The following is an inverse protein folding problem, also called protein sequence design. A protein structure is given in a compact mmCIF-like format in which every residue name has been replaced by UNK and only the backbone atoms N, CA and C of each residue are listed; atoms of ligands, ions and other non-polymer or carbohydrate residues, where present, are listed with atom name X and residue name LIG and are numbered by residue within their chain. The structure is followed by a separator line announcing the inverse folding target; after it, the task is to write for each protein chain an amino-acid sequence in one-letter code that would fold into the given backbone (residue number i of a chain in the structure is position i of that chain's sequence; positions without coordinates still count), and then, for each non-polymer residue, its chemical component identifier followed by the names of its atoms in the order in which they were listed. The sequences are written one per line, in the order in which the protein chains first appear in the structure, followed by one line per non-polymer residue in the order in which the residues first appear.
data_IF_787975501221
#
_entry.id   IF_787975501221
#
_cell.length_a   1.000
_cell.length_b   1.000
_cell.length_c   1.000
_cell.angle_alpha   90.00
_cell.angle_beta   90.00
_cell.angle_gamma   90.00
#
_symmetry.space_group_name_H-M   'P 1'
#
loop_
_entity.id
_entity.type
_entity.pdbx_description
1 polymer ?
#
# COMPACT_ATOMS: atom_id res chain seq x y z
N UNK A 1 -1.65 -3.84 22.48
CA UNK A 1 -2.31 -2.93 21.27
C UNK A 1 -3.35 -2.11 21.24
N UNK A 2 -3.32 -0.52 20.67
CA UNK A 2 -4.18 0.33 20.47
C UNK A 2 -4.67 0.76 21.85
N UNK A 3 -3.82 1.48 22.72
CA UNK A 3 -3.90 2.45 23.61
C UNK A 3 -4.29 3.56 23.08
N UNK A 4 -5.31 4.26 23.93
CA UNK A 4 -5.44 5.69 23.78
C UNK A 4 -4.02 6.98 23.37
N UNK A 5 -3.14 6.04 23.67
CA UNK A 5 -1.96 7.06 23.77
C UNK A 5 -1.30 6.70 22.11
N UNK A 6 -1.61 5.40 21.35
CA UNK A 6 -0.98 5.40 20.22
C UNK A 6 -1.59 6.15 19.40
N UNK A 7 -1.18 6.13 18.71
CA UNK A 7 -1.32 7.48 17.54
C UNK A 7 -0.73 6.90 16.06
N UNK A 8 -1.67 6.96 14.74
CA UNK A 8 -1.04 6.76 13.71
C UNK A 8 -0.35 8.01 12.82
N UNK A 9 1.00 7.66 12.28
CA UNK A 9 1.74 8.50 11.71
C UNK A 9 2.01 8.32 10.45
N UNK A 10 2.09 9.46 9.75
CA UNK A 10 2.20 9.06 8.04
C UNK A 10 3.86 8.79 7.73
N UNK A 11 4.44 7.63 7.30
CA UNK A 11 5.47 7.67 6.63
C UNK A 11 5.49 7.80 5.32
N UNK A 12 6.26 8.66 4.90
CA UNK A 12 7.19 8.48 3.51
C UNK A 12 7.50 6.70 2.99
N UNK A 13 7.17 6.78 1.99
CA UNK A 13 7.85 5.37 1.52
C UNK A 13 9.14 5.68 1.05
N UNK A 14 9.61 4.86 1.53
CA UNK A 14 11.35 4.98 0.78
C UNK A 14 11.77 6.22 1.89
N UNK A 15 11.43 6.35 3.43
CA UNK A 15 12.26 7.22 4.45
C UNK A 15 13.03 5.72 5.04
N UNK A 16 14.61 6.50 4.71
CA UNK A 16 15.59 4.73 5.53
C UNK A 16 15.48 4.87 6.67
N UNK A 17 14.85 5.62 7.62
CA UNK A 17 14.95 5.41 9.07
C UNK A 17 13.71 4.37 9.39
N UNK A 18 12.87 4.09 9.33
CA UNK A 18 11.68 3.23 9.35
C UNK A 18 11.42 2.03 8.58
N UNK A 19 10.68 1.07 8.78
CA UNK A 19 9.94 0.20 7.78
C UNK A 19 9.95 0.25 6.54
N UNK A 20 10.56 -0.14 5.92
CA UNK A 20 11.12 0.07 4.30
C UNK A 20 10.38 -0.93 3.51
N UNK A 21 9.27 -0.61 2.55
CA UNK A 21 8.82 -1.79 1.72
C UNK A 21 9.08 -1.47 0.49
N UNK A 22 9.56 -2.81 -0.65
CA UNK A 22 10.03 -2.89 -1.82
C UNK A 22 9.65 -3.70 -2.41
N UNK A 23 9.51 -3.61 -4.19
CA UNK A 23 9.11 -2.42 -4.32
C UNK A 23 7.94 -0.94 -3.98
N UNK A 24 8.33 0.12 -4.03
CA UNK A 24 7.13 0.84 -4.02
C UNK A 24 5.81 0.64 -4.75
N UNK A 25 6.13 0.36 -5.67
CA UNK A 25 5.06 0.15 -6.68
C UNK A 25 5.34 -0.95 -7.64
N UNK A 26 4.74 -1.55 -8.44
CA UNK A 26 4.95 -2.71 -9.66
C UNK A 26 3.63 -2.60 -10.43
N UNK A 27 3.77 -3.04 -11.65
CA UNK A 27 2.72 -3.81 -12.19
C UNK A 27 2.33 -5.55 -11.78
N UNK A 28 1.17 -5.31 -11.96
CA UNK A 28 0.69 -6.79 -11.12
C UNK A 28 -0.56 -7.30 -12.50
N UNK A 29 -0.10 -8.46 -13.21
CA UNK A 29 -0.62 -8.90 -14.03
C UNK A 29 -1.81 -9.61 -13.69
N UNK A 30 -2.93 -9.91 -14.43
CA UNK A 30 -3.78 -10.92 -14.13
C UNK A 30 -3.30 -12.23 -13.85
N UNK A 31 -3.66 -12.78 -13.04
CA UNK A 31 -3.33 -14.15 -12.87
C UNK A 31 -1.63 -14.00 -11.95
N UNK A 32 -1.09 -13.62 -11.97
CA UNK A 32 0.36 -13.08 -11.26
C UNK A 32 0.19 -13.02 -9.80
N UNK A 33 1.52 -13.36 -8.99
CA UNK A 33 1.62 -12.84 -8.09
C UNK A 33 3.21 -12.34 -7.81
N UNK A 34 3.20 -11.21 -6.87
CA UNK A 34 4.72 -10.61 -6.44
C UNK A 34 5.10 -10.32 -5.23
N UNK A 35 6.04 -10.88 -4.88
CA UNK A 35 6.75 -10.52 -3.18
C UNK A 35 7.07 -9.24 -3.32
N UNK A 36 6.55 -8.53 -1.96
CA UNK A 36 7.09 -7.57 -1.51
C UNK A 36 7.52 -7.70 -0.31
N UNK A 37 9.32 -6.89 -0.27
CA UNK A 37 9.63 -7.09 1.16
C UNK A 37 9.86 -6.10 2.00
N UNK A 38 9.83 -6.43 2.97
CA UNK A 38 9.86 -5.70 4.53
C UNK A 38 10.78 -5.53 4.89
N UNK A 39 11.71 -4.19 5.19
CA UNK A 39 13.09 -4.01 5.98
C UNK A 39 12.98 -2.81 7.25
N UNK A 40 13.35 -3.48 8.18
CA UNK A 40 13.17 -2.73 9.11
C UNK A 40 14.60 -2.35 9.14
N UNK A 41 14.84 -0.78 8.99
CA UNK A 41 16.43 -0.11 8.79
C UNK A 41 16.96 0.04 9.76
N UNK A 42 16.45 -0.14 11.45
CA UNK A 42 17.11 0.52 12.64
C UNK A 42 16.33 -0.87 13.94
N UNK A 43 17.26 -0.50 14.07
CA UNK A 43 16.51 -1.29 15.62
C UNK A 43 15.79 -0.92 16.35
N UNK A 44 14.24 -1.04 16.70
CA UNK A 44 13.22 -0.11 17.30
C UNK A 44 14.08 -0.70 18.85
N UNK A 45 13.50 0.43 19.54
CA UNK A 45 13.95 0.22 21.15
C UNK A 45 12.65 -0.19 21.47
N UNK A 46 11.94 0.15 21.01
CA UNK A 46 10.32 -0.48 21.69
C UNK A 46 9.39 -0.71 20.38
N UNK A 47 8.91 -1.96 20.67
CA UNK A 47 8.17 -2.64 19.69
C UNK A 47 7.37 -1.34 18.85
N UNK A 48 7.04 -1.65 17.59
CA UNK A 48 5.92 -0.31 16.43
C UNK A 48 5.44 -1.30 15.68
N UNK A 49 4.32 -0.79 15.43
CA UNK A 49 3.29 -1.66 14.89
C UNK A 49 2.75 -0.34 13.47
N UNK A 50 3.43 -1.15 11.98
CA UNK A 50 2.90 -0.24 11.22
C UNK A 50 1.74 -0.78 10.27
N UNK A 51 0.80 0.34 9.41
CA UNK A 51 -0.36 0.18 8.57
C UNK A 51 0.59 0.36 6.82
N UNK A 52 0.69 -1.05 6.72
CA UNK A 52 1.34 -0.63 5.16
C UNK A 52 -0.10 -1.24 3.86
N UNK A 53 -0.31 -0.12 3.29
CA UNK A 53 -1.01 0.24 2.28
C UNK A 53 -1.06 -0.32 1.20
N UNK A 54 -1.58 -0.94 0.44
CA UNK A 54 -1.53 -1.31 -0.85
C UNK A 54 -2.64 -0.94 -2.16
N UNK A 55 -2.68 -0.18 -2.89
CA UNK A 55 -3.47 0.41 -3.65
C UNK A 55 -3.31 0.40 -4.85
N UNK A 56 -4.91 0.02 -5.56
CA UNK A 56 -4.23 -0.09 -6.82
C UNK A 56 -4.34 1.35 -7.47
N UNK A 57 -3.37 1.32 -8.40
CA UNK A 57 -3.11 3.01 -9.34
C UNK A 57 -3.67 2.45 -10.69
N UNK A 58 -4.54 3.87 -11.00
CA UNK A 58 -5.19 2.97 -12.43
C UNK A 58 -4.45 3.40 -13.54
N UNK A 59 -4.26 2.62 -14.38
CA UNK A 59 -3.30 2.85 -15.91
C UNK A 59 -3.79 3.93 -17.02
N UNK A 60 -2.50 4.07 -17.60
CA UNK A 60 -2.86 5.31 -18.80
C UNK A 60 -3.50 4.73 -19.38
N UNK A 61 -3.71 3.79 -19.51
CA UNK A 61 -4.76 3.11 -20.65
C UNK A 61 -6.38 2.86 -20.18
N UNK A 62 -6.69 3.59 -18.97
CA UNK A 62 -7.90 3.30 -18.20
C UNK A 62 -8.89 4.39 -19.03
N UNK A 63 -8.38 5.58 -19.48
CA UNK A 63 -8.78 6.19 -20.16
C UNK A 63 -10.04 6.06 -21.17
N UNK A 64 -11.63 6.20 -20.57
CA UNK A 64 -12.61 5.45 -21.50
C UNK A 64 -12.79 6.30 -22.51
N UNK A 65 -12.61 4.79 -23.61
CA UNK A 65 -13.06 5.69 -24.72
C UNK A 65 -14.56 6.17 -24.82
N UNK A 66 -14.68 7.20 -25.46
CA UNK A 66 -16.57 7.77 -25.53
C UNK A 66 -16.84 7.15 -26.78
N UNK A 67 -17.71 5.87 -26.43
CA UNK A 67 -18.71 5.76 -26.77
C UNK A 67 -20.06 6.04 -26.38
N UNK A 68 -20.57 6.46 -27.44
CA UNK A 68 -22.16 7.15 -27.11
C UNK A 68 -23.22 5.78 -26.99
N UNK A 69 -22.60 4.69 -26.16
CA UNK A 69 -23.96 3.88 -25.65
C UNK A 69 -23.72 3.72 -24.08
N UNK A 70 -25.16 4.19 -23.49
CA UNK A 70 -25.50 3.48 -22.30
C UNK A 70 -24.70 2.56 -21.19
N UNK A 71 -23.56 2.96 -21.38
CA UNK A 71 -23.07 1.88 -20.48
C UNK A 71 -22.74 2.41 -18.62
N UNK A 72 -23.46 1.52 -18.35
CA UNK A 72 -23.00 1.41 -16.59
C UNK A 72 -21.86 1.10 -16.47
N UNK A 73 -20.92 1.67 -16.14
CA UNK A 73 -19.69 2.20 -15.76
C UNK A 73 -19.70 2.26 -14.26
N UNK A 74 -19.33 0.92 -13.15
CA UNK A 74 -18.66 1.56 -12.00
C UNK A 74 -17.51 1.46 -11.75
N UNK A 75 -16.66 2.35 -11.42
CA UNK A 75 -15.37 2.20 -10.24
C UNK A 75 -15.07 1.53 -9.47
N UNK A 76 -14.60 0.94 -9.10
CA UNK A 76 -13.75 0.67 -7.54
C UNK A 76 -12.63 0.26 -7.04
N UNK A 77 -12.48 1.17 -6.57
CA UNK A 77 -11.05 1.53 -5.66
C UNK A 77 -11.00 0.11 -4.41
N UNK A 78 -9.91 -0.39 -4.65
CA UNK A 78 -9.34 -1.27 -3.50
C UNK A 78 -8.19 -1.21 -2.51
N UNK A 79 -8.55 -0.80 -1.78
CA UNK A 79 -7.14 -0.94 -0.82
C UNK A 79 -7.10 -1.84 0.49
N UNK A 80 -6.06 -2.48 0.93
CA UNK A 80 -5.67 -3.49 1.49
C UNK A 80 -4.80 -2.84 2.44
N UNK A 81 -4.97 -2.96 3.89
CA UNK A 81 -4.23 -2.46 4.85
C UNK A 81 -3.87 -3.66 6.02
N UNK A 82 -2.59 -3.83 5.98
CA UNK A 82 -1.87 -5.01 6.03
C UNK A 82 -0.95 -4.23 7.49
N UNK A 83 -1.17 -4.94 8.83
CA UNK A 83 -0.45 -4.62 9.98
C UNK A 83 0.72 -5.67 10.22
N UNK A 84 2.28 -4.92 10.52
CA UNK A 84 3.20 -5.26 10.48
C UNK A 84 3.97 -4.85 11.67
N UNK A 85 4.35 -5.47 13.25
CA UNK A 85 4.51 -5.50 14.10
C UNK A 85 6.35 -5.71 13.64
N UNK A 86 7.02 -4.54 14.47
CA UNK A 86 8.26 -4.52 14.41
C UNK A 86 9.14 -5.02 15.63
N UNK A 87 9.59 -5.97 16.32
CA UNK A 87 9.98 -6.09 18.07
C UNK A 87 10.83 -5.24 17.96
#
# INVERSE_FOLDING_TARGET
PSTPQENEVEIKSGDANHLVVMPPKFALPAGSSKTVRFVAMEPEQKEKNYRVKFEAVPSIDDVATDKKDLSMQLTVNLIWGIVVSVP
#
